data_IF_840131134984
#
_entry.id   IF_840131134984
#
_cell.length_a   1.000
_cell.length_b   1.000
_cell.length_c   1.000
_cell.angle_alpha   90.00
_cell.angle_beta   90.00
_cell.angle_gamma   90.00
#
_symmetry.space_group_name_H-M   'P 1'
#
loop_
_entity.id
_entity.type
_entity.pdbx_description
1 polymer ?
#
# COMPACT_ATOMS: atom_id res chain seq x y z
N UNK A 1 4.00 7.45 -68.98
CA UNK A 1 4.78 6.78 -68.26
C UNK A 1 4.79 6.45 -66.95
N UNK A 2 3.78 5.15 -66.46
CA UNK A 2 3.80 4.85 -65.18
C UNK A 2 5.31 4.19 -64.65
N UNK A 3 5.44 4.82 -63.88
CA UNK A 3 6.47 3.65 -62.49
C UNK A 3 5.90 3.20 -61.48
N UNK A 4 5.06 2.05 -61.89
CA UNK A 4 5.38 0.57 -60.63
C UNK A 4 6.40 0.54 -60.32
N UNK A 5 7.18 1.02 -58.62
CA UNK A 5 7.89 -0.04 -58.01
C UNK A 5 7.63 -0.26 -57.03
N UNK A 6 7.86 -1.98 -57.33
CA UNK A 6 7.55 -3.06 -56.32
C UNK A 6 8.25 -2.91 -55.38
N UNK A 7 7.70 -3.19 -54.41
CA UNK A 7 8.96 -3.25 -52.98
C UNK A 7 8.06 -4.27 -52.61
N UNK A 8 8.67 -5.13 -52.85
CA UNK A 8 9.36 -6.49 -52.53
C UNK A 8 8.97 -6.63 -50.40
N UNK A 9 8.49 -7.57 -49.72
CA UNK A 9 8.11 -7.40 -48.21
C UNK A 9 9.43 -8.04 -47.86
N UNK A 10 10.24 -7.06 -46.42
CA UNK A 10 11.52 -7.88 -45.93
C UNK A 10 11.23 -8.51 -44.99
N UNK A 11 11.45 -9.68 -45.48
CA UNK A 11 11.42 -10.66 -44.29
C UNK A 11 12.57 -11.10 -42.99
N UNK A 12 11.94 -10.22 -42.27
CA UNK A 12 12.70 -10.38 -40.87
C UNK A 12 13.18 -12.30 -40.62
N UNK A 13 14.07 -12.47 -40.77
CA UNK A 13 14.73 -13.62 -40.06
C UNK A 13 14.33 -13.72 -38.44
N UNK A 14 13.43 -13.87 -37.62
CA UNK A 14 13.56 -14.39 -36.60
C UNK A 14 14.20 -15.20 -36.35
N UNK A 15 15.21 -14.97 -35.58
CA UNK A 15 16.25 -16.10 -35.46
C UNK A 15 15.56 -16.88 -34.18
N UNK A 16 14.80 -18.09 -34.28
CA UNK A 16 14.71 -18.84 -33.43
C UNK A 16 16.08 -19.43 -32.09
N UNK A 17 16.84 -18.98 -31.47
CA UNK A 17 17.36 -19.77 -30.42
C UNK A 17 17.52 -18.50 -29.05
N UNK A 18 16.71 -18.08 -28.75
CA UNK A 18 16.90 -17.78 -27.37
C UNK A 18 16.37 -18.73 -25.94
N UNK A 19 17.35 -19.45 -25.53
CA UNK A 19 17.01 -20.26 -24.36
C UNK A 19 15.27 -19.56 -23.50
N UNK A 20 14.85 -20.39 -23.22
CA UNK A 20 13.34 -19.65 -22.38
C UNK A 20 14.26 -19.19 -21.47
N UNK A 21 13.83 -17.82 -21.02
CA UNK A 21 13.84 -16.60 -19.93
C UNK A 21 13.12 -18.09 -19.17
N UNK A 22 13.50 -17.99 -17.85
CA UNK A 22 13.23 -18.98 -17.37
C UNK A 22 12.19 -17.32 -16.17
N UNK A 23 11.04 -17.70 -16.41
CA UNK A 23 10.11 -16.16 -15.90
C UNK A 23 10.09 -16.56 -14.29
N UNK A 24 11.26 -15.22 -13.82
CA UNK A 24 11.13 -15.51 -12.21
C UNK A 24 10.11 -15.30 -11.45
N UNK A 25 8.78 -15.03 -11.79
CA UNK A 25 7.57 -14.86 -11.25
C UNK A 25 7.14 -16.27 -11.64
N UNK A 26 7.05 -16.44 -12.56
CA UNK A 26 6.29 -18.09 -12.21
C UNK A 26 6.91 -19.54 -11.72
N UNK A 27 8.31 -18.97 -11.58
CA UNK A 27 9.21 -19.77 -10.14
C UNK A 27 8.49 -19.33 -9.03
N UNK A 28 8.56 -17.93 -8.61
CA UNK A 28 8.00 -17.34 -7.03
C UNK A 28 6.45 -17.97 -7.46
N UNK A 29 5.99 -17.91 -8.11
CA UNK A 29 4.21 -18.95 -8.14
C UNK A 29 4.43 -20.41 -7.53
N UNK A 30 5.31 -20.92 -8.41
CA UNK A 30 4.99 -21.95 -8.21
C UNK A 30 5.40 -23.15 -6.80
N UNK A 31 6.12 -22.15 -6.15
CA UNK A 31 6.59 -21.98 -4.45
C UNK A 31 5.36 -21.91 -3.59
N UNK A 32 4.29 -21.35 -4.41
CA UNK A 32 2.44 -21.42 -3.33
C UNK A 32 1.69 -21.73 -3.94
N UNK A 33 0.71 -22.25 -2.62
CA UNK A 33 -0.56 -22.41 -3.13
C UNK A 33 -1.19 -21.22 -3.80
N UNK A 34 -1.34 -20.89 -5.04
CA UNK A 34 -2.44 -19.63 -5.15
C UNK A 34 -3.84 -20.03 -5.64
N UNK A 35 -4.42 -21.26 -5.59
CA UNK A 35 -5.88 -21.66 -5.48
C UNK A 35 -6.12 -21.43 -4.13
N UNK A 36 -7.36 -20.04 -3.60
CA UNK A 36 -7.63 -19.76 -2.05
C UNK A 36 -9.00 -19.97 -2.50
N UNK A 37 -10.09 -20.62 -1.50
CA UNK A 37 -10.85 -20.64 -1.36
C UNK A 37 -11.69 -19.31 -0.70
N UNK A 38 -12.64 -18.64 -1.37
CA UNK A 38 -13.16 -17.22 -1.21
C UNK A 38 -14.26 -17.67 -0.19
N UNK A 39 -15.06 -18.73 -0.10
CA UNK A 39 -15.87 -19.55 1.14
C UNK A 39 -15.44 -19.37 2.71
N UNK A 40 -13.95 -20.25 2.42
CA UNK A 40 -13.11 -20.74 3.46
C UNK A 40 -12.61 -19.09 4.08
N UNK A 41 -12.27 -18.39 3.13
CA UNK A 41 -11.49 -16.71 3.98
C UNK A 41 -12.85 -16.05 4.07
N UNK A 42 -13.78 -15.70 3.97
CA UNK A 42 -15.42 -15.40 4.52
C UNK A 42 -15.49 -15.93 6.53
N UNK A 43 -15.23 -17.14 6.20
CA UNK A 43 -15.64 -18.24 7.40
C UNK A 43 -14.63 -17.66 8.69
N UNK A 44 -12.98 -17.96 8.50
CA UNK A 44 -12.32 -17.34 8.63
C UNK A 44 -11.94 -16.22 9.17
N UNK A 45 -12.51 -15.17 8.34
CA UNK A 45 -12.75 -13.56 8.60
C UNK A 45 -13.78 -13.51 10.08
N UNK A 46 -15.12 -14.07 9.74
CA UNK A 46 -16.31 -14.27 10.34
C UNK A 46 -15.80 -14.53 11.76
N UNK A 47 -14.91 -15.90 11.96
CA UNK A 47 -14.82 -16.40 13.03
C UNK A 47 -13.85 -15.18 14.07
N UNK A 48 -12.55 -14.79 13.05
CA UNK A 48 -11.58 -14.02 13.87
C UNK A 48 -12.59 -12.34 14.75
N UNK A 49 -13.85 -12.27 13.74
CA UNK A 49 -14.48 -10.98 13.87
C UNK A 49 -14.99 -11.22 15.35
N UNK A 50 -15.96 -12.49 15.26
CA UNK A 50 -16.67 -12.34 15.80
C UNK A 50 -16.38 -12.86 17.52
N UNK A 51 -15.29 -13.87 17.51
CA UNK A 51 -14.08 -14.40 18.95
C UNK A 51 -13.25 -13.45 19.23
N UNK A 52 -12.41 -12.70 18.48
CA UNK A 52 -11.31 -11.76 18.75
C UNK A 52 -11.02 -10.63 18.58
N UNK A 53 -11.87 -9.86 17.76
CA UNK A 53 -11.90 -8.22 17.75
C UNK A 53 -12.14 -7.98 19.31
N UNK A 54 -13.45 -8.45 19.90
CA UNK A 54 -14.22 -8.02 21.12
C UNK A 54 -12.54 -7.72 21.86
N UNK A 55 -11.94 -8.82 21.99
CA UNK A 55 -10.34 -8.71 23.15
C UNK A 55 -10.01 -7.77 22.86
N UNK A 56 -9.53 -7.25 21.57
CA UNK A 56 -8.47 -6.52 21.41
C UNK A 56 -9.53 -4.89 21.33
N UNK A 57 -10.38 -4.72 21.90
CA UNK A 57 -11.22 -3.38 21.95
C UNK A 57 -10.74 -2.65 22.86
N UNK A 58 -9.04 -2.25 23.57
CA UNK A 58 -8.93 -1.20 24.66
C UNK A 58 -8.09 -0.83 24.58
N UNK A 59 -7.54 0.40 25.15
CA UNK A 59 -6.93 1.47 25.25
C UNK A 59 -5.82 1.70 25.06
N UNK A 60 -5.21 0.74 25.06
CA UNK A 60 -3.83 0.48 24.49
C UNK A 60 -4.01 -0.21 23.21
N UNK A 61 -4.50 -0.71 22.58
CA UNK A 61 -4.63 -1.24 21.22
C UNK A 61 -5.20 0.23 20.57
N UNK A 62 -6.13 1.02 21.13
CA UNK A 62 -6.16 2.17 20.11
C UNK A 62 -5.18 3.48 20.74
N UNK A 63 -4.35 3.41 21.42
CA UNK A 63 -3.01 4.15 21.21
C UNK A 63 -1.99 3.45 20.73
N UNK A 64 -1.96 1.83 20.15
CA UNK A 64 -1.06 1.54 19.19
C UNK A 64 -1.47 2.37 17.67
N UNK A 65 -2.97 1.89 17.34
CA UNK A 65 -4.07 2.14 15.88
C UNK A 65 -3.24 3.57 16.26
N UNK A 66 -3.70 4.85 16.75
CA UNK A 66 -2.90 6.41 16.47
C UNK A 66 -1.29 6.40 16.16
N UNK A 67 -0.46 5.70 16.59
CA UNK A 67 0.65 5.43 16.26
C UNK A 67 1.15 4.69 14.63
N UNK A 68 0.22 3.96 14.57
CA UNK A 68 -0.09 3.45 12.92
C UNK A 68 -0.63 4.03 12.02
N UNK A 69 -1.55 5.34 12.57
CA UNK A 69 -2.18 6.05 11.23
C UNK A 69 -1.00 6.63 10.17
N UNK A 70 -1.32 6.47 9.08
CA UNK A 70 -0.88 7.01 7.76
C UNK A 70 -1.71 8.42 7.64
N UNK A 71 -1.85 9.65 7.94
CA UNK A 71 -3.06 10.91 7.96
C UNK A 71 -2.35 11.26 6.76
N UNK A 72 -3.98 10.90 5.83
CA UNK A 72 -3.60 11.11 4.23
C UNK A 72 -4.37 12.43 3.69
N UNK A 73 -4.01 13.16 2.79
CA UNK A 73 -5.14 14.27 2.42
C UNK A 73 -4.41 13.92 0.78
N UNK A 74 -5.61 12.97 0.00
CA UNK A 74 -5.18 12.92 -1.68
C UNK A 74 -6.47 13.78 -2.32
N UNK A 75 -6.75 15.15 -1.97
CA UNK A 75 -8.13 15.65 -2.50
C UNK A 75 -7.48 16.35 -3.85
N UNK A 76 -8.43 16.25 -4.68
CA UNK A 76 -8.47 17.34 -6.30
C UNK A 76 -8.09 18.74 -5.48
N UNK A 77 -8.40 19.01 -4.44
CA UNK A 77 -8.63 20.63 -4.18
C UNK A 77 -7.28 21.04 -3.10
N UNK A 78 -6.74 20.18 -2.65
CA UNK A 78 -5.40 20.28 -1.60
C UNK A 78 -4.32 21.21 -2.47
N UNK A 79 -4.26 22.12 -2.01
CA UNK A 79 -3.43 23.27 -2.38
C UNK A 79 -1.74 23.24 -1.37
N UNK A 80 -0.27 24.29 -1.68
CA UNK A 80 0.27 24.60 -0.84
C UNK A 80 -0.24 24.79 0.66
N UNK A 81 -1.21 26.13 0.92
CA UNK A 81 -1.74 26.36 2.29
C UNK A 81 -2.35 25.11 2.68
N UNK A 82 -3.33 24.49 1.95
CA UNK A 82 -3.83 23.62 2.49
C UNK A 82 -3.04 22.33 3.71
N UNK A 83 -1.92 21.90 2.49
CA UNK A 83 -1.04 20.35 2.92
C UNK A 83 0.24 21.36 4.02
N UNK A 84 -0.01 22.53 3.84
CA UNK A 84 1.31 23.30 4.98
C UNK A 84 0.21 23.60 6.05
N UNK A 85 -1.39 23.81 6.59
CA UNK A 85 -1.97 23.65 7.48
C UNK A 85 -2.17 22.46 8.36
N UNK A 86 -2.21 21.45 7.32
CA UNK A 86 -2.52 20.27 7.99
C UNK A 86 -1.47 20.11 8.48
N UNK A 87 -0.09 19.76 8.12
CA UNK A 87 1.01 19.70 8.65
C UNK A 87 1.71 20.76 9.51
N UNK A 88 0.64 21.47 10.08
CA UNK A 88 0.90 22.41 11.47
C UNK A 88 0.47 21.86 12.25
N UNK A 89 -0.91 21.51 11.98
CA UNK A 89 -1.68 20.42 13.17
C UNK A 89 -0.89 19.63 13.37
N UNK A 90 0.22 17.92 12.60
CA UNK A 90 0.38 17.91 12.87
C UNK A 90 1.53 17.72 14.33
N UNK A 91 2.46 19.22 13.51
CA UNK A 91 2.87 19.73 14.67
C UNK A 91 2.77 20.09 15.94
N UNK A 92 1.46 20.36 16.18
CA UNK A 92 0.93 20.89 16.91
C UNK A 92 0.39 20.06 17.99
N UNK A 93 0.22 18.73 17.83
CA UNK A 93 -0.35 17.17 18.37
C UNK A 93 0.18 17.06 19.89
N UNK A 94 1.71 17.27 19.63
CA UNK A 94 2.25 16.85 21.32
C UNK A 94 1.96 18.12 22.11
N UNK A 95 1.88 18.82 22.17
CA UNK A 95 1.32 20.08 22.88
C UNK A 95 0.50 19.82 23.39
N UNK A 96 -0.43 19.55 22.50
CA UNK A 96 -2.25 19.37 23.20
C UNK A 96 -2.40 17.75 23.66
N UNK A 97 -1.72 16.81 23.40
CA UNK A 97 -1.61 15.36 23.80
C UNK A 97 -0.58 14.98 23.77
N UNK A 98 0.38 15.37 25.08
CA UNK A 98 1.38 14.83 25.42
C UNK A 98 1.47 13.31 25.72
N UNK A 99 0.32 12.99 26.00
CA UNK A 99 0.13 10.99 26.53
C UNK A 99 -0.04 9.78 25.34
N UNK A 100 -0.14 10.55 24.29
CA UNK A 100 -0.73 9.86 22.89
C UNK A 100 0.46 10.10 22.18
N UNK A 101 0.88 8.44 21.14
CA UNK A 101 1.72 8.73 19.96
C UNK A 101 1.02 9.83 19.12
N UNK A 102 2.09 10.34 18.31
CA UNK A 102 2.19 10.63 16.79
C UNK A 102 1.00 9.84 16.00
N UNK A 103 1.03 10.47 14.89
CA UNK A 103 0.44 9.55 13.74
C UNK A 103 2.02 9.02 13.40
N UNK A 104 1.73 7.81 12.67
CA UNK A 104 3.09 7.36 11.99
C UNK A 104 3.27 8.10 10.61
N UNK A 105 2.44 8.71 9.80
CA UNK A 105 3.04 9.33 8.21
C UNK A 105 2.41 10.30 8.11
N UNK A 106 2.71 11.78 7.70
CA UNK A 106 1.49 12.32 6.78
C UNK A 106 1.85 11.47 5.02
N UNK A 107 0.89 11.95 4.52
CA UNK A 107 0.79 11.06 2.99
C UNK A 107 0.12 11.94 2.03
N UNK A 108 0.46 12.47 1.11
CA UNK A 108 0.36 13.61 0.30
C UNK A 108 0.34 12.88 -1.15
N UNK A 109 0.42 13.51 -2.06
CA UNK A 109 0.95 13.90 -3.73
C UNK A 109 2.15 14.53 -3.67
N UNK A 110 2.82 13.97 -5.02
CA UNK A 110 4.53 14.21 -4.69
C UNK A 110 4.88 15.32 -4.57
N UNK A 111 3.45 16.55 -5.42
CA UNK A 111 4.18 18.09 -5.58
C UNK A 111 3.79 18.88 -4.37
N UNK A 112 3.23 18.41 -3.18
CA UNK A 112 3.34 18.70 -1.86
C UNK A 112 4.66 17.92 -0.71
N UNK A 113 5.47 17.04 -1.52
CA UNK A 113 6.27 16.04 -0.28
C UNK A 113 7.15 17.71 0.11
N UNK A 114 8.05 18.67 -0.58
CA UNK A 114 8.66 19.70 -0.43
C UNK A 114 8.17 20.42 0.95
N UNK A 115 6.47 20.90 0.84
CA UNK A 115 5.86 21.45 1.88
C UNK A 115 5.60 20.71 2.80
N UNK A 116 5.61 19.57 2.73
CA UNK A 116 5.31 19.18 3.96
C UNK A 116 7.07 18.89 4.74
N UNK A 117 7.68 18.70 4.03
CA UNK A 117 9.10 18.31 4.82
C UNK A 117 9.68 19.40 5.09
N UNK A 118 9.81 21.20 4.49
CA UNK A 118 9.93 21.97 4.73
C UNK A 118 8.96 22.44 6.41
N UNK A 119 7.91 22.13 6.48
CA UNK A 119 6.69 22.29 7.65
C UNK A 119 6.88 21.64 8.76
N UNK A 120 7.48 20.35 8.19
CA UNK A 120 7.05 19.43 9.52
C UNK A 120 8.60 19.27 10.23
N UNK A 121 8.02 18.92 11.84
CA UNK A 121 8.71 19.60 13.11
C UNK A 121 8.78 18.69 13.62
N UNK A 122 8.13 17.54 13.91
CA UNK A 122 8.17 16.70 14.78
C UNK A 122 9.05 15.55 14.38
N UNK A 123 9.45 15.17 15.18
CA UNK A 123 10.33 13.48 14.98
C UNK A 123 9.35 12.08 15.01
N UNK A 124 9.75 11.75 14.03
CA UNK A 124 9.20 9.79 14.18
C UNK A 124 8.03 10.13 13.32
N UNK A 125 7.54 11.32 12.66
CA UNK A 125 6.83 11.16 11.75
C UNK A 125 7.22 10.98 10.43
N UNK A 126 6.70 10.31 9.74
CA UNK A 126 7.57 9.95 8.14
C UNK A 126 6.54 10.77 6.85
N UNK A 127 7.33 11.19 5.91
CA UNK A 127 6.71 11.57 4.53
C UNK A 127 6.26 11.05 3.63
N UNK A 128 4.94 10.31 3.55
CA UNK A 128 4.61 9.88 2.64
C UNK A 128 4.11 10.26 1.39
N UNK A 129 4.72 9.73 0.09
CA UNK A 129 4.21 10.29 -1.22
C UNK A 129 3.24 9.38 -2.12
N UNK A 130 1.95 9.35 -2.88
CA UNK A 130 1.69 8.87 -3.55
C UNK A 130 2.78 8.99 -4.51
N UNK A 131 2.61 8.07 -5.88
CA UNK A 131 3.44 7.84 -6.75
C UNK A 131 3.26 6.87 -7.93
N UNK A 132 3.66 6.48 -9.04
CA UNK A 132 3.39 5.16 -10.13
C UNK A 132 2.07 5.96 -10.62
N UNK A 133 1.75 7.06 -11.05
CA UNK A 133 0.44 7.65 -11.75
C UNK A 133 -0.80 7.18 -11.05
N UNK A 134 -0.62 7.54 -9.68
CA UNK A 134 -1.89 7.26 -8.90
C UNK A 134 -2.88 8.15 -9.04
N UNK A 135 -3.98 7.68 -9.16
CA UNK A 135 -4.65 5.88 -8.65
C UNK A 135 -4.10 4.98 -9.59
N UNK A 136 -4.15 5.34 -11.10
CA UNK A 136 -4.49 4.28 -11.93
C UNK A 136 -3.18 3.55 -12.24
N UNK A 137 -2.06 3.87 -12.16
CA UNK A 137 -0.78 3.68 -12.98
C UNK A 137 -0.65 3.46 -14.35
N UNK A 138 -1.57 4.04 -15.09
CA UNK A 138 -1.86 3.90 -16.75
C UNK A 138 -0.97 5.42 -16.76
N UNK A 139 0.07 5.53 -16.86
CA UNK A 139 1.26 6.09 -17.44
C UNK A 139 2.87 5.17 -17.91
N UNK A 140 3.24 5.46 -18.87
CA UNK A 140 4.30 5.26 -19.10
C UNK A 140 5.85 5.16 -18.02
N UNK A 141 6.20 4.06 -18.04
CA UNK A 141 6.73 3.77 -16.83
C UNK A 141 8.07 4.83 -16.51
N UNK A 142 8.52 5.35 -17.70
CA UNK A 142 9.62 6.50 -17.76
C UNK A 142 8.88 7.65 -16.73
N UNK A 143 7.94 7.86 -16.99
CA UNK A 143 6.84 9.06 -16.09
C UNK A 143 6.74 8.41 -14.69
N UNK A 144 6.64 7.68 -14.67
CA UNK A 144 6.40 6.57 -13.34
C UNK A 144 7.38 6.94 -12.38
N UNK A 145 8.56 6.27 -12.89
CA UNK A 145 10.06 6.64 -12.11
C UNK A 145 10.39 7.59 -12.19
N UNK A 146 10.17 8.97 -13.00
CA UNK A 146 10.67 10.03 -12.54
C UNK A 146 9.63 10.86 -11.70
N UNK A 147 8.06 10.66 -11.46
CA UNK A 147 7.57 11.40 -10.67
C UNK A 147 8.08 10.72 -9.49
N UNK A 148 8.11 9.09 -8.73
CA UNK A 148 9.08 8.53 -8.05
C UNK A 148 10.23 9.12 -7.32
N UNK A 149 11.25 9.34 -8.06
CA UNK A 149 12.66 10.04 -7.93
C UNK A 149 12.37 11.52 -7.69
N UNK A 150 11.87 12.04 -8.17
CA UNK A 150 11.45 13.46 -7.69
C UNK A 150 10.46 13.60 -6.67
N UNK A 151 9.66 12.89 -5.91
CA UNK A 151 9.03 12.90 -4.97
C UNK A 151 9.88 12.31 -3.70
N UNK A 152 10.86 11.55 -3.81
CA UNK A 152 11.83 11.11 -3.33
C UNK A 152 13.08 12.07 -3.20
N UNK A 153 13.16 13.13 -4.01
CA UNK A 153 14.10 14.23 -4.17
C UNK A 153 14.22 15.53 -2.99
N UNK A 154 12.18 15.18 -2.79
CA UNK A 154 11.42 16.77 -2.25
C UNK A 154 11.09 16.62 -1.60
N UNK A 155 11.99 15.08 -0.44
CA UNK A 155 11.30 15.30 0.90
C UNK A 155 10.68 13.78 1.52
N UNK A 156 10.06 13.07 0.50
CA UNK A 156 9.37 12.09 0.52
C UNK A 156 10.24 10.42 1.12
N UNK A 157 10.04 9.96 2.06
CA UNK A 157 10.70 9.59 2.87
C UNK A 157 10.19 7.60 3.28
N UNK A 158 8.86 8.05 2.40
CA UNK A 158 8.31 6.51 2.00
C UNK A 158 7.45 6.91 0.72
N UNK A 159 7.03 5.71 -0.25
CA UNK A 159 6.51 6.25 -1.26
C UNK A 159 5.30 4.78 -1.28
N UNK A 160 4.17 5.16 -1.17
CA UNK A 160 3.09 4.39 -2.39
C UNK A 160 3.04 4.34 -3.59
N UNK A 161 3.42 3.64 -4.62
CA UNK A 161 2.95 2.97 -5.51
C UNK A 161 1.71 2.41 -6.21
N UNK A 162 1.22 2.36 -7.63
CA UNK A 162 0.07 1.39 -7.29
C UNK A 162 0.65 0.52 -8.78
N UNK A 163 0.48 -0.93 -8.26
CA UNK A 163 0.54 -2.03 -9.43
C UNK A 163 -0.18 -1.99 -10.07
N UNK A 164 0.49 -2.07 -11.96
CA UNK A 164 -0.48 -2.21 -12.91
C UNK A 164 -1.06 -3.28 -13.00
N UNK A 165 -2.52 -2.75 -12.31
CA UNK A 165 -3.64 -3.66 -12.21
C UNK A 165 -4.07 -4.37 -13.70
N UNK A 166 -3.83 -3.76 -14.70
CA UNK A 166 -4.26 -3.81 -16.18
C UNK A 166 -4.11 -4.89 -16.56
N UNK A 167 -2.38 -5.26 -16.29
CA UNK A 167 -1.28 -6.12 -16.66
C UNK A 167 -1.43 -7.23 -15.97
N UNK A 168 -1.53 -7.05 -14.87
CA UNK A 168 -1.82 -8.33 -13.54
C UNK A 168 -3.04 -9.07 -14.26
N UNK A 169 -3.99 -8.37 -14.37
CA UNK A 169 -5.99 -8.95 -14.93
C UNK A 169 -5.25 -9.85 -16.36
N UNK A 170 -4.42 -9.40 -16.90
CA UNK A 170 -4.22 -10.18 -18.68
C UNK A 170 -3.14 -10.93 -18.49
N UNK A 171 -2.45 -10.96 -17.34
CA UNK A 171 -2.04 -11.88 -17.18
C UNK A 171 -0.46 -11.97 -17.64
N UNK A 172 -0.08 -10.77 -18.06
CA UNK A 172 1.03 -10.18 -17.92
C UNK A 172 1.73 -9.79 -16.95
N UNK A 173 2.40 -10.82 -15.85
CA UNK A 173 2.56 -11.09 -14.64
C UNK A 173 4.68 -10.55 -14.51
N UNK A 174 5.25 -9.92 -15.60
CA UNK A 174 6.63 -10.27 -15.72
C UNK A 174 6.94 -8.73 -16.41
N UNK A 175 6.02 -7.86 -17.02
CA UNK A 175 5.92 -6.68 -17.42
C UNK A 175 5.26 -6.24 -15.98
N UNK A 176 4.30 -6.32 -15.43
CA UNK A 176 3.78 -5.97 -14.09
C UNK A 176 5.09 -6.37 -12.79
N UNK A 177 5.80 -6.66 -12.89
CA UNK A 177 6.92 -6.66 -11.75
C UNK A 177 7.99 -5.82 -12.66
N UNK A 178 8.60 -5.84 -13.84
CA UNK A 178 9.20 -4.92 -13.80
C UNK A 178 9.05 -3.69 -13.42
N UNK A 179 7.45 -3.27 -14.12
CA UNK A 179 7.20 -1.60 -14.15
C UNK A 179 7.48 -1.81 -12.05
N UNK A 180 7.32 -2.40 -11.41
CA UNK A 180 7.45 -1.95 -9.64
C UNK A 180 8.36 -2.29 -9.26
N UNK A 181 9.51 -3.01 -10.04
CA UNK A 181 10.92 -3.33 -9.52
C UNK A 181 11.79 -1.75 -10.15
N UNK A 182 11.42 -1.55 -11.52
CA UNK A 182 11.63 -0.03 -11.72
C UNK A 182 11.79 1.11 -10.77
N UNK A 183 10.34 1.44 -10.06
CA UNK A 183 9.80 2.36 -9.32
C UNK A 183 10.40 1.85 -8.08
N UNK A 184 10.64 0.38 -7.53
CA UNK A 184 11.38 0.45 -6.50
C UNK A 184 13.02 0.82 -6.61
N UNK A 185 13.92 0.78 -7.68
CA UNK A 185 15.12 1.26 -7.87
C UNK A 185 14.68 3.05 -7.79
N UNK A 186 14.00 3.09 -8.22
CA UNK A 186 13.79 4.82 -8.17
C UNK A 186 13.33 5.65 -6.74
N UNK A 187 12.96 5.09 -5.32
CA UNK A 187 12.74 4.94 -4.63
C UNK A 187 14.32 4.83 -3.40
N UNK A 188 14.87 4.63 -4.27
CA UNK A 188 16.70 4.08 -3.19
C UNK A 188 16.44 3.67 -2.27
N UNK A 189 16.60 4.36 -0.87
CA UNK A 189 16.41 4.22 0.48
C UNK A 189 15.00 3.96 0.89
N UNK A 190 14.31 4.63 0.30
CA UNK A 190 12.90 4.97 1.04
C UNK A 190 12.38 3.43 0.88
N UNK A 191 11.79 3.05 1.47
CA UNK A 191 10.64 2.27 1.80
C UNK A 191 9.48 2.34 0.55
N UNK A 192 9.01 1.05 -0.35
CA UNK A 192 7.84 1.24 -0.99
C UNK A 192 6.83 0.26 -0.84
N UNK A 193 5.41 0.80 -0.48
CA UNK A 193 4.92 0.38 -0.21
C UNK A 193 3.54 0.27 -1.78
N UNK A 194 3.34 -1.55 -1.95
CA UNK A 194 1.94 -1.83 -3.20
C UNK A 194 0.95 -1.52 -3.29
N UNK A 195 0.33 -0.88 -3.61
CA UNK A 195 -1.30 -0.36 -3.78
C UNK A 195 -1.78 -1.68 -4.66
N UNK A 196 -2.40 -3.21 -4.10
CA UNK A 196 -2.51 -4.19 -5.09
C UNK A 196 -3.82 -3.63 -5.81
N UNK A 197 -4.74 -2.70 -5.34
CA UNK A 197 -6.19 -2.26 -5.38
C UNK A 197 -6.82 -3.45 -5.81
N UNK A 198 -7.02 -4.31 -4.38
CA UNK A 198 -7.83 -5.61 -4.25
C UNK A 198 -9.47 -5.26 -4.66
N UNK A 199 -10.00 -4.58 -4.35
CA UNK A 199 -11.44 -4.14 -5.08
C UNK A 199 -11.26 -4.71 -6.29
N UNK A 200 -10.57 -4.50 -7.45
CA UNK A 200 -10.27 -4.62 -8.89
C UNK A 200 -9.95 -5.90 -9.01
N UNK A 201 -9.36 -6.59 -7.83
CA UNK A 201 -8.54 -8.07 -8.05
C UNK A 201 -9.83 -8.93 -7.60
N UNK A 202 -10.65 -8.93 -7.22
CA UNK A 202 -12.39 -9.50 -6.77
C UNK A 202 -11.94 -10.74 -6.31
N UNK A 203 -10.93 -11.70 -6.44
CA UNK A 203 -11.21 -13.35 -6.12
C UNK A 203 -9.69 -13.05 -4.89
N UNK A 204 -9.77 -13.95 -3.83
CA UNK A 204 -8.90 -14.23 -3.12
C UNK A 204 -7.72 -14.83 -3.47
N UNK A 205 -7.61 -15.64 -5.32
CA UNK A 205 -6.74 -16.31 -5.31
C UNK A 205 -5.86 -14.97 -6.29
N UNK A 206 -6.51 -13.82 -6.26
CA UNK A 206 -5.97 -12.79 -7.58
C UNK A 206 -5.08 -12.18 -5.99
N UNK A 207 -5.67 -11.81 -4.96
CA UNK A 207 -5.20 -11.42 -3.90
C UNK A 207 -4.38 -11.70 -3.52
N UNK A 208 -4.20 -12.71 -3.45
CA UNK A 208 -2.51 -13.93 -3.37
C UNK A 208 -1.76 -13.81 -3.77
N UNK A 209 -1.79 -13.40 -5.33
CA UNK A 209 -1.14 -14.21 -6.39
C UNK A 209 -0.48 -12.60 -6.49
N UNK A 210 -1.38 -11.69 -6.99
CA UNK A 210 -0.64 -10.25 -6.68
C UNK A 210 0.33 -9.60 -5.27
N UNK A 211 -0.54 -10.07 -3.87
CA UNK A 211 0.77 -9.82 -3.18
C UNK A 211 2.43 -10.63 -3.35
N UNK A 212 1.86 -11.45 -3.76
CA UNK A 212 3.25 -12.33 -3.79
C UNK A 212 4.01 -12.18 -4.88
N UNK A 213 3.69 -11.63 -6.59
CA UNK A 213 4.05 -11.30 -7.25
C UNK A 213 4.54 -9.32 -7.08
N UNK A 214 3.71 -8.92 -6.44
CA UNK A 214 4.28 -7.65 -5.64
C UNK A 214 5.59 -7.45 -4.61
N UNK A 215 5.91 -8.43 -3.72
CA UNK A 215 6.90 -8.98 -2.77
C UNK A 215 7.99 -9.19 -3.47
N UNK A 216 7.73 -10.53 -4.47
CA UNK A 216 8.97 -10.47 -5.14
C UNK A 216 9.66 -9.30 -6.67
N UNK A 217 8.97 -8.19 -6.51
CA UNK A 217 9.19 -7.18 -7.30
C UNK A 217 9.92 -6.10 -6.41
N UNK A 218 10.02 -6.51 -4.90
CA UNK A 218 11.04 -5.37 -4.46
C UNK A 218 10.28 -4.56 -3.13
N UNK A 219 8.73 -5.27 -3.17
CA UNK A 219 7.97 -4.33 -2.25
C UNK A 219 8.56 -4.77 -0.61
N UNK A 220 8.69 -3.48 -0.27
CA UNK A 220 8.66 -3.32 1.58
C UNK A 220 6.77 -3.28 1.89
N UNK A 221 6.33 -3.27 1.78
CA UNK A 221 4.86 -3.21 1.99
C UNK A 221 3.85 -3.10 1.24
N UNK A 222 2.91 -4.02 1.13
CA UNK A 222 1.68 -4.34 0.36
C UNK A 222 0.60 -3.92 1.32
N UNK A 223 0.10 -2.77 -0.04
CA UNK A 223 -1.32 -2.06 0.49
C UNK A 223 -2.70 -2.22 0.02
N UNK A 224 -3.57 -2.42 0.34
CA UNK A 224 -4.72 -2.87 -0.25
C UNK A 224 -5.28 -1.88 -1.25
N UNK A 225 -5.60 -0.56 -1.41
CA UNK A 225 -6.39 0.09 -2.11
C UNK A 225 -5.84 1.26 -2.38
N UNK A 226 -6.26 2.23 -2.85
CA UNK A 226 -6.13 3.56 -3.10
C UNK A 226 -6.68 4.57 -2.84
N UNK A 227 -8.36 4.05 -2.22
CA UNK A 227 -8.97 4.45 -1.62
C UNK A 227 -10.20 5.60 -2.86
N UNK A 228 -9.51 5.38 -4.25
CA UNK A 228 -10.24 5.87 -5.32
C UNK A 228 -11.63 5.21 -5.68
N UNK A 229 -11.26 3.72 -5.66
CA UNK A 229 -11.99 2.96 -6.26
C UNK A 229 -13.55 2.90 -5.59
N UNK A 230 -14.49 2.11 -5.96
CA UNK A 230 -16.00 2.05 -5.06
C UNK A 230 -15.40 0.88 -3.95
N UNK A 231 -14.89 -0.38 -3.98
CA UNK A 231 -14.25 -0.77 -3.11
C UNK A 231 -12.70 -0.58 -2.58
N UNK A 232 -12.64 -0.80 -1.12
CA UNK A 232 -11.39 -0.56 -0.82
C UNK A 232 -11.09 -1.69 0.09
N UNK A 233 -10.17 -1.28 1.04
CA UNK A 233 -9.95 -2.47 1.90
C UNK A 233 -11.26 -3.40 2.90
N UNK A 234 -11.16 -4.65 2.32
CA UNK A 234 -11.91 -5.49 3.12
C UNK A 234 -11.40 -6.15 4.54
N UNK A 235 -11.81 -7.11 5.13
CA UNK A 235 -10.92 -7.90 6.26
C UNK A 235 -11.32 -9.12 5.19
N UNK A 236 -11.48 -9.81 4.70
CA UNK A 236 -11.21 -10.90 3.35
C UNK A 236 -9.81 -10.52 3.06
N UNK A 237 -9.41 -9.18 2.37
CA UNK A 237 -8.36 -9.24 1.39
C UNK A 237 -7.67 -8.65 2.03
N UNK A 238 -7.56 -8.22 3.49
CA UNK A 238 -6.11 -8.54 4.61
C UNK A 238 -6.08 -9.24 5.55
N UNK A 239 -6.92 -10.62 5.04
CA UNK A 239 -6.83 -11.67 5.83
C UNK A 239 -5.75 -12.71 5.19
N UNK A 240 -6.34 -12.30 3.63
CA UNK A 240 -5.76 -13.02 2.26
C UNK A 240 -3.78 -12.55 1.64
N UNK A 241 -3.73 -11.76 2.42
CA UNK A 241 -3.00 -10.54 1.96
C UNK A 241 -1.56 -10.95 3.67
N UNK A 242 -2.07 -11.12 4.19
CA UNK A 242 -1.70 -11.02 5.37
C UNK A 242 -1.03 -12.91 5.73
N UNK A 243 -1.84 -13.48 5.03
CA UNK A 243 -1.82 -14.66 4.89
C UNK A 243 -0.25 -15.15 3.66
N UNK A 244 -0.55 -14.14 2.58
CA UNK A 244 0.51 -14.33 1.65
C UNK A 244 1.73 -13.61 2.20
N UNK A 245 1.57 -12.69 3.01
CA UNK A 245 2.72 -12.60 3.91
C UNK A 245 3.76 -13.11 4.84
N UNK A 246 2.98 -14.00 5.30
CA UNK A 246 3.24 -14.99 6.12
C UNK A 246 4.16 -16.37 5.49
N UNK A 247 3.63 -16.94 4.47
CA UNK A 247 3.86 -17.31 3.61
C UNK A 247 5.44 -17.45 3.00
N UNK A 248 5.40 -15.67 2.51
CA UNK A 248 6.40 -15.01 2.30
C UNK A 248 7.56 -15.15 2.93
N UNK A 249 7.26 -14.44 4.31
CA UNK A 249 8.18 -14.79 5.47
C UNK A 249 8.87 -16.12 5.95
N UNK A 250 7.91 -16.95 5.43
CA UNK A 250 8.36 -18.31 6.01
C UNK A 250 9.35 -18.88 5.09
N UNK A 251 9.20 -18.64 3.17
CA UNK A 251 9.80 -19.04 2.35
C UNK A 251 11.22 -18.22 2.46
N UNK A 252 11.41 -17.04 2.75
CA UNK A 252 12.23 -16.24 2.28
C UNK A 252 13.21 -15.25 3.82
N UNK A 253 12.42 -15.36 4.97
CA UNK A 253 12.86 -15.10 5.76
C UNK A 253 13.09 -13.30 5.97
N UNK A 254 12.25 -12.60 4.87
CA UNK A 254 12.45 -11.28 4.55
C UNK A 254 11.12 -10.93 5.16
N UNK A 255 10.85 -9.98 6.13
CA UNK A 255 9.53 -9.13 6.58
C UNK A 255 8.97 -8.04 5.99
N UNK A 256 7.80 -8.25 5.36
CA UNK A 256 7.00 -6.99 4.59
C UNK A 256 5.92 -6.64 5.35
N UNK A 257 5.69 -5.57 5.12
CA UNK A 257 4.64 -4.63 6.32
C UNK A 257 3.28 -4.74 5.36
N UNK A 258 2.14 -4.32 6.23
CA UNK A 258 0.68 -4.53 5.78
C UNK A 258 0.14 -3.01 6.15
N UNK A 259 -0.25 -2.26 5.30
CA UNK A 259 -1.33 -1.70 5.60
C UNK A 259 -2.33 -1.88 4.18
N UNK A 260 -3.94 -1.76 4.99
CA UNK A 260 -4.76 -1.44 4.79
C UNK A 260 -5.22 -0.33 4.86
N UNK A 261 -6.06 0.57 3.41
CA UNK A 261 -6.35 1.73 2.98
C UNK A 261 -7.38 1.46 2.21
N UNK A 262 -8.26 3.16 2.96
CA UNK A 262 -9.37 3.40 2.29
C UNK A 262 -10.91 2.61 2.74
N UNK A 263 -11.42 3.04 3.14
CA UNK A 263 -13.17 2.61 3.66
C UNK A 263 -12.84 1.89 5.26
N UNK A 264 -12.16 2.69 5.96
CA UNK A 264 -11.26 2.31 6.92
C UNK A 264 -12.45 3.53 7.92
N UNK A 265 -13.29 3.47 8.34
CA UNK A 265 -14.39 4.25 8.77
C UNK A 265 -15.01 4.33 10.33
N UNK A 266 -14.29 3.54 11.11
CA UNK A 266 -14.96 3.03 12.72
C UNK A 266 -13.87 2.86 13.22
N UNK A 267 -13.36 3.00 14.66
CA UNK A 267 -12.36 2.55 15.13
C UNK A 267 -12.39 1.24 15.28
N UNK A 268 -13.61 0.31 15.21
CA UNK A 268 -13.83 -0.98 15.43
C UNK A 268 -13.45 -1.92 14.11
N UNK A 269 -13.39 -0.96 12.79
CA UNK A 269 -12.98 -1.64 11.48
C UNK A 269 -11.21 -1.51 11.58
N UNK A 270 -10.77 -0.23 12.43
CA UNK A 270 -8.82 -0.34 12.23
C UNK A 270 -8.49 -1.53 13.49
N UNK A 271 -9.40 -2.09 14.95
CA UNK A 271 -9.56 -3.08 15.57
C UNK A 271 -9.61 -4.12 15.05
N UNK A 272 -10.67 -4.61 13.56
CA UNK A 272 -10.31 -5.66 13.12
C UNK A 272 -9.59 -5.67 12.18
N UNK A 273 -8.49 -4.77 11.51
CA UNK A 273 -7.11 -5.32 11.21
C UNK A 273 -5.96 -5.20 12.31
N UNK A 274 -6.41 -4.54 13.02
CA UNK A 274 -4.99 -5.11 14.19
C UNK A 274 -5.46 -6.43 14.22
N UNK A 275 -5.91 -6.77 14.64
CA UNK A 275 -6.76 -8.46 15.03
C UNK A 275 -6.80 -9.30 14.22
N UNK A 276 -6.62 -9.21 12.78
CA UNK A 276 -6.00 -9.72 11.64
C UNK A 276 -4.51 -9.96 11.98
N UNK A 277 -3.73 -9.05 11.49
CA UNK A 277 -2.47 -9.00 11.49
C UNK A 277 -1.76 -9.69 12.71
N UNK A 278 -2.30 -9.86 13.93
CA UNK A 278 -2.35 -10.20 15.18
C UNK A 278 -2.03 -11.57 15.45
N UNK A 279 -3.48 -12.52 14.64
CA UNK A 279 -4.04 -13.06 14.65
C UNK A 279 -2.88 -14.25 12.84
N UNK A 280 -2.67 -13.84 12.46
CA UNK A 280 -2.21 -14.62 11.43
C UNK A 280 -0.79 -13.87 10.95
N UNK A 281 -0.29 -12.96 11.46
CA UNK A 281 1.49 -12.56 11.46
C UNK A 281 1.68 -12.94 12.70
N UNK A 282 0.86 -12.61 13.32
CA UNK A 282 2.15 -12.30 15.45
C UNK A 282 2.12 -11.12 15.32
N UNK A 283 2.70 -10.96 16.87
CA UNK A 283 2.63 -9.83 17.63
C UNK A 283 3.66 -9.29 17.17
N UNK A 284 4.88 -9.82 16.28
CA UNK A 284 6.05 -9.00 16.07
C UNK A 284 6.31 -8.14 14.52
N UNK A 285 4.87 -8.49 14.16
CA UNK A 285 3.77 -7.08 12.97
C UNK A 285 3.44 -6.01 13.82
N UNK A 286 3.60 -6.31 15.21
CA UNK A 286 2.24 -5.22 15.62
C UNK A 286 3.46 -3.97 16.14
N UNK A 287 3.79 -3.07 15.11
CA UNK A 287 4.55 -2.21 15.10
C UNK A 287 4.67 -1.22 13.87
N UNK A 288 4.30 0.43 14.48
CA UNK A 288 4.51 1.01 13.44
C UNK A 288 5.21 0.93 12.21
N UNK A 289 6.23 0.22 12.26
CA UNK A 289 7.04 -0.24 11.16
C UNK A 289 6.50 -1.01 10.21
N UNK A 290 5.47 -2.33 10.75
CA UNK A 290 5.17 -3.05 10.01
C UNK A 290 3.81 -3.37 9.53
N UNK A 291 2.98 -2.23 10.44
CA UNK A 291 1.34 -2.33 10.84
C UNK A 291 1.18 -0.73 10.13
N UNK A 292 0.39 -0.37 9.59
CA UNK A 292 -0.24 0.82 9.08
C UNK A 292 -1.55 0.84 8.87
N UNK A 293 -2.18 2.13 8.75
CA UNK A 293 -3.20 2.49 8.76
C UNK A 293 -3.38 3.77 7.81
N UNK A 294 -3.80 3.51 6.37
CA UNK A 294 -4.26 4.60 4.95
C UNK A 294 -5.77 5.12 5.60
N UNK A 295 -5.70 6.63 5.97
CA UNK A 295 -7.01 6.91 6.26
C UNK A 295 -7.06 8.36 6.19
N UNK A 296 -7.80 9.64 6.54
CA UNK A 296 -8.14 10.60 6.54
C UNK A 296 -9.24 10.94 7.69
N UNK A 297 -10.03 10.16 8.44
CA UNK A 297 -10.64 10.27 9.39
C UNK A 297 -10.19 9.59 10.40
N UNK A 298 -10.30 8.39 10.93
CA UNK A 298 -9.74 7.59 12.17
C UNK A 298 -9.24 8.26 12.96
N UNK A 299 -7.96 9.50 12.48
CA UNK A 299 -7.65 10.05 13.66
C UNK A 299 -8.48 10.63 14.67
N UNK A 300 -9.15 11.43 14.22
CA UNK A 300 -10.26 11.90 14.93
C UNK A 300 -11.26 11.02 15.87
N UNK A 301 -11.44 9.96 15.40
CA UNK A 301 -12.62 8.87 16.04
C UNK A 301 -11.89 8.35 17.50
N UNK A 302 -10.71 7.66 16.86
CA UNK A 302 -9.53 7.25 17.95
C UNK A 302 -9.08 8.13 18.94
N UNK A 303 -8.82 9.13 18.36
CA UNK A 303 -8.59 10.58 19.24
C UNK A 303 -9.92 10.45 20.67
N UNK A 304 -11.17 10.95 19.99
CA UNK A 304 -12.46 10.97 20.62
C UNK A 304 -13.00 10.07 21.42
N UNK A 305 -12.42 8.78 21.09
CA UNK A 305 -12.70 7.51 21.91
C UNK A 305 -11.40 7.37 22.85
N UNK A 306 -10.53 7.92 23.15
CA UNK A 306 -9.15 8.44 24.05
C UNK A 306 -9.40 9.04 25.09
N UNK A 307 -10.21 10.49 24.67
CA UNK A 307 -10.92 11.53 25.54
C UNK A 307 -12.12 11.44 25.96
N UNK A 308 -12.94 10.29 25.61
CA UNK A 308 -14.07 10.32 25.82
C UNK A 308 -15.09 11.31 25.86
N UNK A 309 -14.42 11.96 25.08
CA UNK A 309 -15.30 13.58 24.00
C UNK A 309 -15.24 13.50 22.60
N UNK A 310 -16.16 13.85 22.20
CA UNK A 310 -16.01 14.47 20.42
C UNK A 310 -14.89 15.54 19.85
N UNK A 311 -13.77 14.87 19.78
CA UNK A 311 -12.77 15.54 19.23
C UNK A 311 -12.75 15.87 17.94
N UNK A 312 -11.91 17.08 17.27
CA UNK A 312 -12.29 17.12 16.04
C UNK A 312 -10.51 18.10 15.67
N UNK A 313 -9.45 17.62 15.95
CA UNK A 313 -8.34 17.83 15.86
C UNK A 313 -7.46 18.15 14.24
N UNK A 314 -7.92 16.91 13.56
CA UNK A 314 -7.00 16.64 12.36
C UNK A 314 -7.93 16.89 11.32
#
# INVERSE_FOLDING_TARGET
>A
MSITQNIEPNKLNIEAGAAPKTNKIEEAFAKYNLNVDDKAVQEAVRTIIAEKVPQNDTVEVKKFLMGSIELTTLKTTDSDTSVMAFTERVNAFDEQYPDLPHVATICVYPCFASIVADTLEVEGVEIACVSGSFPSSQALIEVKVAETALAVKDGATEIDIVMPVGKFLCGDYESCAEDISEMKAACGEAPMKVILETGDLVTASNIKKASILSMYAGADYIKTSTGKEKISATPEAAYVMCQAIKEYYDETGIQIGFKPAGGINSVMDAITYYTIVKEVLGEQWLTNKWFRLGTSRLANQLLSELEGQEVKFF
#
